data_IF_894336590768
#
_entry.id   IF_894336590768
#
_cell.length_a   1.000
_cell.length_b   1.000
_cell.length_c   1.000
_cell.angle_alpha   90.00
_cell.angle_beta   90.00
_cell.angle_gamma   90.00
#
_symmetry.space_group_name_H-M   'P 1'
#
loop_
_entity.id
_entity.type
_entity.pdbx_description
1 polymer ?
#
# COMPACT_ATOMS: atom_id res chain seq x y z
N UNK A 1 -7.56 -1.58 -10.97
CA UNK A 1 -7.21 -1.85 -11.92
C UNK A 1 -7.08 -2.47 -12.69
N UNK A 2 -6.92 -2.82 -13.74
CA UNK A 2 -6.57 -3.99 -14.80
C UNK A 2 -4.99 -4.06 -14.67
N UNK A 3 -4.66 -5.35 -14.99
CA UNK A 3 -2.81 -5.42 -15.15
C UNK A 3 -3.23 -5.49 -16.43
N UNK A 4 -2.18 -4.56 -17.18
CA UNK A 4 -2.07 -4.15 -18.91
C UNK A 4 -1.86 -5.47 -19.45
N UNK A 5 -1.29 -6.51 -19.01
CA UNK A 5 -0.62 -7.81 -19.60
C UNK A 5 -1.04 -8.81 -18.43
N UNK A 6 -1.23 -9.74 -19.01
CA UNK A 6 -1.64 -11.22 -18.23
C UNK A 6 -0.38 -11.48 -17.43
N UNK A 7 -0.71 -11.30 -15.72
CA UNK A 7 1.05 -11.48 -15.12
C UNK A 7 0.97 -13.52 -15.34
N UNK A 8 2.17 -13.54 -15.30
CA UNK A 8 2.89 -14.82 -15.27
C UNK A 8 2.73 -15.37 -13.52
N UNK A 9 2.36 -16.44 -13.72
CA UNK A 9 2.35 -17.53 -12.18
C UNK A 9 3.30 -18.23 -11.99
N UNK A 10 3.26 -18.64 -11.01
CA UNK A 10 4.17 -19.74 -10.65
C UNK A 10 4.35 -20.11 -9.05
N UNK A 11 5.70 -20.30 -8.71
CA UNK A 11 5.88 -20.18 -7.03
C UNK A 11 6.85 -19.74 -6.06
N UNK A 12 6.88 -19.67 -5.45
CA UNK A 12 8.12 -18.43 -4.52
C UNK A 12 8.91 -19.94 -4.31
N UNK A 13 9.92 -19.22 -4.38
CA UNK A 13 11.13 -20.11 -4.11
C UNK A 13 11.79 -19.58 -3.06
N UNK A 14 12.50 -17.93 -2.91
CA UNK A 14 13.23 -17.27 -1.66
C UNK A 14 13.35 -15.99 -2.37
N UNK A 15 12.90 -15.34 -1.47
CA UNK A 15 14.01 -13.70 -1.02
C UNK A 15 14.56 -13.74 -0.98
N UNK A 16 15.61 -12.81 -1.46
CA UNK A 16 16.83 -12.05 -0.74
C UNK A 16 17.00 -11.23 -1.36
N UNK A 17 18.10 -10.63 -0.10
CA UNK A 17 18.80 -8.73 -0.23
C UNK A 17 17.36 -7.95 -0.15
N UNK A 18 16.29 -8.36 -0.22
CA UNK A 18 15.18 -7.65 0.15
C UNK A 18 14.52 -7.08 -1.02
N UNK A 19 15.28 -7.41 -2.18
CA UNK A 19 14.75 -6.51 -3.39
C UNK A 19 14.52 -7.65 -4.42
N UNK A 20 15.03 -8.92 -4.52
CA UNK A 20 15.13 -9.86 -5.51
C UNK A 20 14.29 -11.35 -4.77
N UNK A 21 13.09 -11.64 -5.57
CA UNK A 21 12.44 -13.17 -5.44
C UNK A 21 12.90 -13.77 -6.55
N UNK A 22 13.24 -15.03 -6.10
CA UNK A 22 13.24 -15.86 -7.12
C UNK A 22 11.69 -16.70 -7.10
N UNK A 23 11.26 -17.16 -8.47
CA UNK A 23 10.27 -17.96 -8.99
C UNK A 23 10.51 -19.13 -9.84
N UNK A 24 9.97 -20.17 -9.79
CA UNK A 24 9.55 -21.07 -11.07
C UNK A 24 8.17 -20.66 -11.15
N UNK A 25 7.94 -20.12 -12.47
CA UNK A 25 7.08 -19.91 -13.17
C UNK A 25 6.28 -21.78 -13.63
N UNK A 26 4.89 -21.53 -14.12
CA UNK A 26 4.31 -22.73 -14.41
C UNK A 26 4.60 -23.13 -15.60
N UNK A 27 5.34 -22.27 -16.61
CA UNK A 27 6.05 -23.40 -17.89
C UNK A 27 7.36 -24.10 -16.99
N UNK A 28 7.45 -23.59 -15.93
CA UNK A 28 9.09 -24.62 -15.45
C UNK A 28 10.14 -23.79 -15.13
N UNK A 29 10.26 -22.45 -15.65
CA UNK A 29 11.16 -21.98 -15.88
C UNK A 29 11.76 -20.79 -14.44
N UNK A 30 12.85 -21.02 -14.38
CA UNK A 30 13.04 -20.24 -13.33
C UNK A 30 13.56 -18.94 -13.57
N UNK A 31 12.92 -18.27 -12.70
CA UNK A 31 13.35 -16.45 -12.67
C UNK A 31 13.30 -15.86 -11.40
N UNK A 32 14.09 -14.62 -11.17
CA UNK A 32 14.56 -13.24 -10.69
C UNK A 32 13.39 -12.06 -10.73
N UNK A 33 12.84 -12.04 -9.78
CA UNK A 33 11.45 -10.76 -10.12
C UNK A 33 12.06 -9.54 -9.36
N UNK A 34 12.01 -8.06 -9.16
CA UNK A 34 11.96 -7.71 -8.24
C UNK A 34 11.16 -7.16 -7.20
N UNK A 35 11.48 -7.22 -5.91
CA UNK A 35 10.42 -6.79 -4.69
C UNK A 35 10.80 -5.58 -4.45
N UNK A 36 9.41 -4.84 -4.60
CA UNK A 36 9.19 -3.33 -4.55
C UNK A 36 9.11 -3.17 -2.74
N UNK A 37 8.43 -4.30 -1.98
CA UNK A 37 8.14 -4.14 -0.44
C UNK A 37 9.86 -4.29 -0.15
N UNK A 38 10.16 -3.37 0.80
CA UNK A 38 11.51 -3.52 1.51
C UNK A 38 11.48 -3.77 2.95
N UNK A 39 10.47 -3.95 3.23
CA UNK A 39 9.99 -4.71 4.55
C UNK A 39 10.33 -5.64 4.73
N UNK A 40 9.71 -5.82 6.34
CA UNK A 40 9.55 -7.65 6.53
C UNK A 40 9.03 -8.77 5.49
N UNK A 41 7.58 -8.37 5.11
CA UNK A 41 6.99 -9.40 4.24
C UNK A 41 6.50 -10.35 5.18
N UNK A 42 6.18 -10.12 6.17
CA UNK A 42 6.34 -11.70 7.66
C UNK A 42 5.11 -12.66 6.77
N UNK A 43 3.63 -12.35 6.57
CA UNK A 43 2.93 -12.74 6.47
C UNK A 43 2.60 -12.75 5.04
N UNK A 44 3.24 -12.49 4.18
CA UNK A 44 3.10 -12.50 2.39
C UNK A 44 2.67 -13.10 1.93
N UNK A 45 4.13 -14.37 2.36
CA UNK A 45 4.25 -15.41 1.68
C UNK A 45 5.12 -16.74 2.47
N UNK A 46 4.89 -18.05 2.04
CA UNK A 46 5.42 -19.00 2.33
C UNK A 46 6.23 -19.61 1.59
N UNK A 47 7.16 -20.46 1.72
CA UNK A 47 7.83 -21.37 0.72
C UNK A 47 6.60 -22.25 -0.17
N UNK A 48 6.85 -22.30 -1.39
CA UNK A 48 6.62 -22.46 -2.91
C UNK A 48 5.00 -21.97 -2.66
N UNK A 49 4.54 -20.74 -1.99
CA UNK A 49 3.51 -20.31 -2.82
C UNK A 49 3.21 -19.79 -3.89
N UNK A 50 1.95 -19.41 -4.19
CA UNK A 50 1.72 -19.33 -5.67
C UNK A 50 2.02 -18.13 -5.67
N UNK A 51 2.87 -17.47 -6.93
CA UNK A 51 2.95 -15.91 -7.04
C UNK A 51 2.77 -15.04 -8.22
N UNK A 52 2.39 -14.57 -8.43
CA UNK A 52 1.93 -13.86 -9.60
C UNK A 52 2.96 -12.66 -10.47
N UNK A 53 3.48 -12.22 -11.34
CA UNK A 53 4.59 -11.56 -12.17
C UNK A 53 4.15 -10.63 -13.00
N UNK A 54 4.83 -9.73 -12.77
CA UNK A 54 4.46 -8.71 -14.07
C UNK A 54 5.98 -8.27 -14.86
N UNK A 55 5.58 -8.44 -16.38
CA UNK A 55 7.61 -8.44 -17.35
C UNK A 55 7.57 -6.95 -17.18
N UNK A 56 8.94 -6.34 -16.85
CA UNK A 56 8.93 -5.43 -16.82
C UNK A 56 9.00 -4.59 -18.46
N UNK A 57 8.54 -3.74 -19.03
CA UNK A 57 8.27 -3.26 -20.16
C UNK A 57 9.37 -2.68 -21.01
N UNK A 58 10.41 -1.87 -20.28
CA UNK A 58 11.89 -1.62 -20.06
C UNK A 58 13.00 -3.38 -20.16
N UNK A 59 13.16 -3.72 -21.73
CA UNK A 59 13.95 -4.81 -21.88
C UNK A 59 15.48 -4.55 -21.59
N UNK A 60 15.90 -3.43 -21.44
CA UNK A 60 17.56 -3.30 -20.41
C UNK A 60 17.31 -3.52 -19.44
N UNK A 61 15.98 -3.60 -17.99
CA UNK A 61 16.31 -4.06 -16.69
C UNK A 61 16.63 -5.01 -16.49
N UNK A 62 17.86 -5.56 -15.28
CA UNK A 62 18.37 -5.95 -15.00
C UNK A 62 17.43 -7.70 -14.59
N UNK A 63 16.54 -6.81 -14.06
CA UNK A 63 15.09 -8.18 -13.51
C UNK A 63 14.29 -7.57 -14.48
N UNK A 64 13.88 -8.74 -15.37
CA UNK A 64 12.49 -8.79 -16.52
C UNK A 64 11.31 -8.75 -15.63
N UNK A 65 11.18 -9.05 -14.74
CA UNK A 65 9.74 -10.01 -13.84
C UNK A 65 10.17 -8.30 -12.58
N UNK A 66 8.83 -7.98 -12.04
CA UNK A 66 8.29 -7.53 -11.06
C UNK A 66 7.20 -8.31 -10.15
N UNK A 67 7.66 -8.43 -8.84
CA UNK A 67 6.80 -9.75 -7.72
C UNK A 67 5.43 -8.85 -7.78
N UNK A 68 3.70 -8.68 -7.94
CA UNK A 68 3.08 -7.87 -8.13
C UNK A 68 2.31 -8.62 -6.85
N UNK A 69 1.91 -10.25 -7.02
CA UNK A 69 0.91 -10.91 -6.41
C UNK A 69 1.64 -12.30 -5.35
N UNK A 70 1.11 -12.48 -4.22
CA UNK A 70 1.48 -13.54 -3.70
C UNK A 70 0.21 -14.17 -2.77
N UNK A 71 0.10 -15.64 -2.78
CA UNK A 71 -0.98 -16.09 -2.22
C UNK A 71 -0.97 -16.82 -0.99
N UNK A 72 -1.30 -16.44 0.41
CA UNK A 72 -1.43 -17.14 1.54
C UNK A 72 -2.19 -18.43 1.55
N UNK A 73 -2.65 -19.07 0.47
CA UNK A 73 -3.46 -20.02 0.80
C UNK A 73 -4.63 -19.94 0.52
N UNK A 74 -5.20 -18.64 1.39
CA UNK A 74 -6.46 -17.96 1.24
C UNK A 74 -7.22 -16.75 0.56
N UNK A 75 -6.26 -16.60 0.50
CA UNK A 75 -6.22 -15.28 -0.27
C UNK A 75 -4.84 -14.42 -1.53
N UNK A 76 -5.22 -13.89 -2.34
CA UNK A 76 -3.84 -13.08 -2.86
C UNK A 76 -3.73 -11.90 -2.51
N UNK A 77 -2.69 -11.38 -2.40
CA UNK A 77 -1.74 -10.40 -1.41
C UNK A 77 -0.99 -9.97 -2.69
N UNK A 78 -1.35 -8.37 -2.85
CA UNK A 78 -1.02 -7.10 -3.19
C UNK A 78 0.65 -6.96 -2.67
N UNK A 79 2.05 -7.22 -3.20
CA UNK A 79 2.96 -7.06 -2.16
C UNK A 79 3.85 -6.03 -3.11
N UNK A 80 3.41 -5.42 -4.44
CA UNK A 80 3.99 -4.46 -5.32
C UNK A 80 3.56 -3.44 -4.43
N UNK A 81 4.49 -2.49 -3.80
CA UNK A 81 3.82 -1.53 -3.09
C UNK A 81 3.61 0.00 -3.80
N UNK A 82 4.04 -0.32 -4.97
CA UNK A 82 3.83 1.05 -6.07
C UNK A 82 1.93 0.94 -6.70
N UNK A 83 1.65 -0.15 -6.12
CA UNK A 83 0.05 -0.11 -6.80
C UNK A 83 -0.43 0.86 -5.94
N UNK A 84 -0.30 1.08 -4.05
CA UNK A 84 -1.18 1.36 -3.61
C UNK A 84 -1.48 2.88 -3.93
N UNK A 85 -0.55 3.71 -4.43
CA UNK A 85 -0.81 5.30 -5.12
C UNK A 85 -1.96 5.30 -6.06
N UNK A 86 -1.63 4.03 -7.13
CA UNK A 86 -2.30 4.21 -8.36
C UNK A 86 -4.00 3.60 -7.93
N UNK A 87 -4.08 2.66 -6.89
CA UNK A 87 -5.45 1.85 -6.50
C UNK A 87 -5.99 3.17 -6.13
N UNK A 88 -4.82 4.33 -5.23
CA UNK A 88 -5.92 5.46 -4.34
C UNK A 88 -5.99 6.64 -4.82
N UNK A 89 -5.79 6.81 -6.33
CA UNK A 89 -6.32 7.72 -7.57
C UNK A 89 -7.22 7.03 -7.82
N UNK A 90 -7.31 5.98 -8.09
CA UNK A 90 -8.44 5.32 -8.83
C UNK A 90 -10.00 5.78 -7.84
N UNK A 91 -9.75 4.82 -6.44
CA UNK A 91 -10.50 5.61 -5.44
C UNK A 91 -10.64 6.98 -5.42
N UNK A 92 -10.14 7.91 -5.59
CA UNK A 92 -10.46 9.50 -5.46
C UNK A 92 -11.49 9.24 -7.10
N UNK A 93 -11.03 9.08 -8.25
CA UNK A 93 -11.87 9.02 -9.61
C UNK A 93 -13.02 8.44 -9.38
N UNK A 94 -12.77 7.34 -8.73
CA UNK A 94 -14.32 6.61 -8.64
C UNK A 94 -15.70 7.71 -7.78
N UNK A 95 -15.35 8.09 -7.15
CA UNK A 95 -16.69 8.95 -6.35
C UNK A 95 -17.15 8.07 -5.23
N UNK A 96 -16.74 6.77 -4.90
CA UNK A 96 -16.84 6.04 -4.03
C UNK A 96 -17.17 6.06 -2.62
N UNK A 97 -16.02 6.70 -2.25
CA UNK A 97 -15.23 6.58 -0.79
C UNK A 97 -15.83 8.72 -0.18
N UNK A 98 -16.35 8.71 0.00
CA UNK A 98 -17.15 10.26 0.78
C UNK A 98 -15.77 10.95 1.29
N UNK A 99 -14.86 10.13 1.90
CA UNK A 99 -14.13 10.91 2.29
C UNK A 99 -12.46 11.32 1.26
N UNK A 100 -12.66 11.31 0.05
CA UNK A 100 -11.96 11.38 -0.94
C UNK A 100 -12.85 12.44 -2.21
N UNK A 101 -13.91 12.81 -2.01
CA UNK A 101 -14.76 13.65 -2.88
C UNK A 101 -14.92 14.84 -2.29
N UNK A 102 -15.61 15.31 -2.97
CA UNK A 102 -15.54 17.09 -3.48
C UNK A 102 -14.33 17.93 -3.59
N UNK A 103 -13.89 17.61 -4.69
CA UNK A 103 -12.59 18.17 -5.06
C UNK A 103 -12.54 17.64 -6.55
N UNK A 104 -12.12 19.19 -7.67
CA UNK A 104 -12.06 19.72 -8.96
C UNK A 104 -11.07 19.09 -9.51
N UNK A 105 -9.43 18.99 -9.17
CA UNK A 105 -8.40 18.46 -9.15
C UNK A 105 -7.98 17.16 -8.58
N UNK A 106 -7.17 16.28 -8.58
CA UNK A 106 -6.11 15.61 -7.92
C UNK A 106 -4.55 15.59 -8.82
N UNK A 107 -3.81 16.46 -8.05
CA UNK A 107 -2.00 16.02 -8.24
C UNK A 107 -1.36 15.02 -7.39
N UNK A 108 -0.71 14.46 -8.15
CA UNK A 108 0.34 13.65 -7.15
C UNK A 108 1.88 13.85 -6.76
N UNK A 109 2.52 13.70 -5.86
CA UNK A 109 4.10 13.70 -5.86
C UNK A 109 4.25 15.39 -5.36
N UNK A 110 3.15 16.19 -5.18
CA UNK A 110 3.61 17.39 -4.54
C UNK A 110 4.34 17.64 -3.27
N UNK A 111 5.22 18.16 -3.42
CA UNK A 111 5.97 18.86 -2.50
C UNK A 111 5.38 19.54 -1.47
N UNK A 112 5.41 19.19 -0.05
CA UNK A 112 4.95 19.51 1.40
C UNK A 112 6.23 19.81 2.59
N UNK A 113 5.52 20.34 3.75
CA UNK A 113 5.93 20.48 4.80
C UNK A 113 8.00 20.17 4.09
N UNK A 114 8.83 19.46 5.15
CA UNK A 114 10.13 19.63 5.55
C UNK A 114 10.79 18.78 4.36
N UNK A 115 11.15 18.32 2.78
CA UNK A 115 11.98 17.87 1.85
C UNK A 115 11.06 16.25 1.87
N UNK A 116 9.65 16.76 1.92
CA UNK A 116 8.78 15.42 1.55
C UNK A 116 7.76 15.99 0.76
N UNK A 117 7.26 14.88 -0.13
CA UNK A 117 6.06 15.06 -1.02
C UNK A 117 4.70 14.12 -0.48
N UNK A 118 3.54 14.55 -0.31
CA UNK A 118 2.49 13.98 0.08
C UNK A 118 2.37 13.26 -1.72
N UNK A 119 1.48 11.96 -1.37
CA UNK A 119 1.18 11.42 -2.46
C UNK A 119 0.31 11.94 -3.48
N UNK A 120 -0.99 12.08 -3.01
CA UNK A 120 -1.98 12.87 -3.28
C UNK A 120 -2.14 14.67 -2.72
N UNK A 121 -2.72 15.64 -3.77
CA UNK A 121 -3.37 16.54 -3.26
C UNK A 121 -4.52 16.51 -4.00
N UNK A 122 -5.47 16.85 -3.29
CA UNK A 122 -6.81 16.92 -3.73
C UNK A 122 -7.26 18.65 -3.59
N UNK A 123 -7.74 19.23 -4.47
CA UNK A 123 -7.88 20.71 -4.80
C UNK A 123 -9.21 20.68 -5.53
N UNK A 124 -9.90 22.09 -5.10
CA UNK A 124 -11.00 22.77 -5.44
C UNK A 124 -10.95 24.38 -5.32
N UNK A 125 -10.44 25.49 -5.85
CA UNK A 125 -10.20 26.72 -5.66
C UNK A 125 -9.24 26.63 -4.57
N UNK A 126 -9.37 27.09 -3.28
CA UNK A 126 -8.71 27.57 -2.56
C UNK A 126 -8.41 26.29 -0.87
N UNK A 127 -9.80 25.00 -1.20
CA UNK A 127 -9.87 23.89 -0.33
C UNK A 127 -8.76 22.91 -0.96
N UNK A 128 -7.93 22.54 -0.22
CA UNK A 128 -7.13 21.35 -0.11
C UNK A 128 -7.13 20.32 0.97
N UNK A 129 -7.41 18.84 0.39
CA UNK A 129 -6.51 17.96 1.22
C UNK A 129 -5.45 17.42 0.63
N UNK A 130 -4.65 17.12 1.81
CA UNK A 130 -3.37 16.24 2.04
C UNK A 130 -3.28 15.00 2.17
N UNK A 131 -3.41 13.45 0.72
CA UNK A 131 -3.91 12.44 1.54
C UNK A 131 -2.02 11.69 1.18
N UNK A 132 -1.60 11.08 2.22
CA UNK A 132 -0.83 10.17 2.54
C UNK A 132 -0.91 9.00 2.03
N UNK A 133 -0.53 8.30 1.23
CA UNK A 133 -0.82 6.28 1.04
C UNK A 133 -0.29 6.18 1.90
N UNK A 134 -0.59 4.56 2.66
CA UNK A 134 0.53 3.79 3.08
C UNK A 134 -0.28 2.08 2.31
N UNK A 135 0.53 1.58 1.57
CA UNK A 135 0.56 -0.05 1.71
C UNK A 135 0.34 -0.98 2.64
N UNK A 136 -0.48 -1.21 2.81
CA UNK A 136 -0.69 -2.31 4.04
C UNK A 136 -1.05 -3.66 3.79
N UNK A 137 0.05 -4.82 3.92
CA UNK A 137 0.20 -5.91 3.22
C UNK A 137 0.00 -7.37 4.58
N UNK A 138 0.56 -6.64 5.22
CA UNK A 138 1.00 -7.70 6.77
C UNK A 138 -0.36 -7.92 7.54
N UNK A 139 -0.62 -9.44 7.92
CA UNK A 139 -1.79 -9.49 9.09
C UNK A 139 -0.89 -10.52 10.13
N UNK A 140 -1.49 -9.71 11.16
CA UNK A 140 -1.27 -10.27 12.58
C UNK A 140 -1.98 -11.06 12.87
N UNK A 141 -1.75 -12.11 13.55
CA UNK A 141 -2.61 -13.10 15.09
C UNK A 141 -4.09 -13.64 15.26
N UNK A 142 -3.90 -12.12 15.33
CA UNK A 142 -5.46 -11.50 15.51
C UNK A 142 -6.26 -11.54 14.36
N UNK A 143 -6.05 -11.32 13.00
CA UNK A 143 -6.89 -10.98 12.07
C UNK A 143 -6.82 -9.45 12.16
N UNK A 144 -5.82 -8.96 12.36
CA UNK A 144 -5.86 -7.58 12.07
C UNK A 144 -4.49 -7.26 10.69
N UNK A 145 -5.17 -6.49 9.58
CA UNK A 145 -4.11 -5.77 9.00
C UNK A 145 -3.48 -4.59 9.52
N UNK A 146 -2.36 -4.81 9.34
CA UNK A 146 -1.14 -3.97 10.20
C UNK A 146 -0.02 -3.38 9.26
N UNK A 147 0.12 -1.94 9.71
CA UNK A 147 1.04 -1.39 9.28
C UNK A 147 1.67 -0.52 10.75
N UNK A 148 3.09 -0.31 10.64
CA UNK A 148 4.07 -0.69 9.59
C UNK A 148 4.48 -1.94 9.93
N UNK A 149 5.43 -3.12 8.47
CA UNK A 149 5.98 -4.12 8.52
C UNK A 149 7.70 -3.92 9.17
N UNK A 150 7.79 -2.69 9.53
CA UNK A 150 9.70 -2.64 10.38
C UNK A 150 8.73 -1.09 10.70
N UNK A 151 10.22 -1.14 11.76
CA UNK A 151 9.82 0.44 11.96
C UNK A 151 10.20 1.41 11.02
N UNK A 152 9.77 2.85 10.71
CA UNK A 152 9.80 3.22 9.74
C UNK A 152 9.89 4.86 10.63
N UNK A 153 11.16 5.51 10.11
CA UNK A 153 11.36 7.01 10.57
C UNK A 153 10.65 7.96 9.61
N UNK A 154 10.62 7.61 8.49
CA UNK A 154 9.49 8.09 7.57
C UNK A 154 8.08 8.53 7.06
N UNK A 155 7.91 7.53 7.85
CA UNK A 155 6.04 7.07 8.17
C UNK A 155 5.99 8.15 9.24
N UNK A 156 6.51 8.05 10.35
CA UNK A 156 6.87 8.75 11.31
C UNK A 156 6.50 10.78 11.14
N UNK A 157 7.75 10.93 9.86
CA UNK A 157 7.70 11.78 9.69
C UNK A 157 6.71 12.78 8.63
N UNK A 158 6.18 11.81 7.63
CA UNK A 158 4.69 11.81 7.23
C UNK A 158 3.72 12.12 8.01
N UNK A 159 3.67 11.63 9.14
CA UNK A 159 2.47 11.84 9.87
C UNK A 159 2.70 12.94 10.49
N UNK A 160 3.69 13.47 11.19
CA UNK A 160 4.06 15.15 11.62
C UNK A 160 3.43 15.99 10.45
N UNK A 161 3.79 15.69 9.49
CA UNK A 161 3.92 16.95 7.92
C UNK A 161 2.22 16.51 7.92
N UNK A 162 1.56 15.66 8.01
CA UNK A 162 -0.05 16.40 7.92
C UNK A 162 -0.20 16.73 9.03
N UNK A 163 0.17 16.65 10.30
CA UNK A 163 -0.55 17.33 11.22
C UNK A 163 -0.43 18.32 11.49
N UNK A 164 0.91 18.92 10.65
CA UNK A 164 1.28 20.39 10.74
C UNK A 164 0.35 20.96 9.58
N UNK A 165 -0.05 20.50 8.26
CA UNK A 165 -1.07 20.80 7.33
C UNK A 165 -2.60 20.96 7.95
N UNK A 166 -2.66 20.16 8.89
CA UNK A 166 -3.88 20.35 9.61
C UNK A 166 -3.95 21.39 10.98
N UNK A 167 -3.19 21.92 11.02
CA UNK A 167 -2.55 22.89 12.51
C UNK A 167 -2.44 24.33 11.12
N UNK A 168 -2.76 24.23 9.88
CA UNK A 168 -2.40 25.03 9.30
C UNK A 168 -3.98 25.43 8.57
N UNK A 169 -4.74 25.05 8.96
CA UNK A 169 -6.52 24.67 8.53
C UNK A 169 -6.91 24.25 7.46
N UNK A 170 -5.74 23.14 6.96
CA UNK A 170 -5.74 22.55 5.73
C UNK A 170 -6.76 21.06 6.20
N UNK A 171 -6.89 20.43 5.24
CA UNK A 171 -7.56 18.72 5.24
C UNK A 171 -6.52 17.84 5.14
N UNK A 172 -6.19 17.01 5.80
CA UNK A 172 -4.94 16.15 6.43
C UNK A 172 -5.53 14.87 5.84
N UNK A 173 -5.21 13.59 5.58
CA UNK A 173 -5.74 12.15 5.55
C UNK A 173 -4.62 11.58 5.84
N UNK A 174 -5.04 10.34 6.09
CA UNK A 174 -4.01 9.16 5.92
C UNK A 174 -4.75 7.87 5.71
N UNK A 175 -4.38 8.01 4.05
CA UNK A 175 -5.40 6.81 3.27
C UNK A 175 -4.39 5.27 3.61
N UNK A 176 -4.78 4.58 4.25
CA UNK A 176 -4.23 2.81 4.17
C UNK A 176 -4.83 1.92 2.89
N UNK A 177 -4.45 1.62 2.04
CA UNK A 177 -4.46 0.42 1.13
C UNK A 177 -4.02 -0.72 1.32
N UNK A 178 -4.99 -1.76 1.71
CA UNK A 178 -4.43 -3.03 2.07
C UNK A 178 -5.25 -3.99 1.39
N UNK A 179 -3.99 -4.41 0.83
CA UNK A 179 -3.62 -5.34 -0.61
C UNK A 179 -3.90 -6.71 -0.33
N UNK A 180 -5.01 -6.99 0.39
CA UNK A 180 -5.37 -8.63 0.70
C UNK A 180 -6.77 -8.36 1.90
N UNK A 181 -7.75 -9.83 1.02
CA UNK A 181 -8.75 -9.57 1.37
C UNK A 181 -9.29 -10.90 2.76
N UNK A 182 -7.85 -11.19 3.20
CA UNK A 182 -8.05 -12.52 4.51
C UNK A 182 -7.94 -11.67 5.75
N UNK A 183 -7.93 -10.24 5.91
CA UNK A 183 -7.83 -9.50 7.36
C UNK A 183 -9.29 -8.84 7.95
N UNK A 184 -9.85 -9.12 9.13
CA UNK A 184 -11.21 -8.42 9.43
C UNK A 184 -11.00 -7.15 9.81
N UNK A 185 -9.98 -6.31 10.06
CA UNK A 185 -9.86 -4.66 10.05
C UNK A 185 -8.32 -4.46 10.63
N UNK A 186 -7.99 -3.10 10.57
CA UNK A 186 -6.78 -2.28 10.62
C UNK A 186 -6.46 -2.16 12.02
N UNK A 187 -5.23 -2.08 12.29
CA UNK A 187 -4.77 -1.26 13.46
C UNK A 187 -3.24 -0.87 13.12
N UNK A 188 -3.03 0.49 14.02
CA UNK A 188 -1.15 0.31 13.91
C UNK A 188 -0.44 -1.02 14.67
N UNK A 189 0.72 -1.40 13.84
CA UNK A 189 1.58 -2.30 14.88
C UNK A 189 2.51 -2.08 15.48
N UNK A 190 1.75 -1.85 16.68
CA UNK A 190 2.88 -1.02 18.06
C UNK A 190 3.81 -2.06 18.45
N UNK A 191 3.64 -3.25 18.47
CA UNK A 191 5.05 -4.41 18.70
C UNK A 191 5.76 -4.32 17.56
N UNK A 192 5.53 -3.29 16.30
CA UNK A 192 6.57 -3.15 15.57
C UNK A 192 7.26 -1.78 15.63
N UNK A 193 6.10 -0.98 15.59
CA UNK A 193 6.93 0.77 15.88
C UNK A 193 5.97 1.35 16.82
N UNK A 194 6.11 1.28 17.89
CA UNK A 194 5.25 1.45 19.01
C UNK A 194 5.27 3.39 18.60
N UNK A 195 6.39 3.95 18.73
CA UNK A 195 6.41 5.20 17.88
C UNK A 195 5.25 5.53 17.23
N UNK A 196 5.26 4.80 15.88
CA UNK A 196 4.28 5.26 15.20
C UNK A 196 2.97 4.66 15.00
N UNK A 197 2.86 3.94 15.94
CA UNK A 197 1.10 3.77 16.24
C UNK A 197 0.67 5.16 17.39
N UNK A 198 1.35 5.36 18.33
CA UNK A 198 1.48 6.47 19.20
C UNK A 198 1.10 8.04 18.18
N UNK A 199 2.14 8.19 17.12
CA UNK A 199 1.86 9.12 16.68
C UNK A 199 0.66 9.35 15.91
N UNK A 200 0.07 8.20 14.90
CA UNK A 200 -1.13 7.85 14.34
C UNK A 200 -2.40 8.60 15.28
N UNK A 201 -2.40 7.74 16.79
CA UNK A 201 -3.46 8.09 17.20
C UNK A 201 -3.69 9.69 17.02
N UNK A 202 -2.04 10.08 18.04
CA UNK A 202 -2.27 11.98 18.14
C UNK A 202 -2.35 12.48 16.70
N UNK A 203 -2.17 12.13 15.86
CA UNK A 203 -2.77 12.94 14.75
C UNK A 203 -4.06 12.54 14.71
N UNK A 204 -5.04 11.61 14.45
CA UNK A 204 -6.16 11.24 14.41
C UNK A 204 -7.14 12.31 15.48
N UNK A 205 -6.73 12.05 17.00
CA UNK A 205 -6.74 12.95 17.49
C UNK A 205 -6.71 14.31 17.59
N UNK A 206 -5.84 14.66 16.76
CA UNK A 206 -5.43 16.48 16.13
C UNK A 206 -6.77 16.71 14.70
N UNK A 207 -7.55 15.78 14.49
CA UNK A 207 -8.18 16.12 13.20
C UNK A 207 -7.56 15.29 12.16
N UNK A 208 -6.22 14.91 11.81
CA UNK A 208 -6.15 14.20 11.09
C UNK A 208 -6.99 12.99 10.45
N UNK A 209 -7.49 12.49 9.43
CA UNK A 209 -8.52 11.94 8.71
C UNK A 209 -7.76 10.64 8.63
N UNK A 210 -8.52 9.42 8.88
CA UNK A 210 -8.10 8.40 8.34
C UNK A 210 -9.11 7.26 7.58
N UNK A 211 -8.99 6.77 6.53
CA UNK A 211 -9.16 6.04 6.51
C UNK A 211 -8.80 4.71 5.33
N UNK A 212 -9.32 3.60 5.84
CA UNK A 212 -8.57 2.29 5.06
C UNK A 212 -9.56 1.61 4.31
N UNK A 213 -9.13 1.13 3.00
CA UNK A 213 -9.45 0.98 1.57
C UNK A 213 -8.96 -0.44 1.74
N UNK A 214 -9.88 -1.59 1.63
CA UNK A 214 -9.11 -3.09 1.42
C UNK A 214 -9.91 -3.27 0.32
N UNK A 215 -8.85 -3.92 -0.59
CA UNK A 215 -9.02 -4.42 -1.80
C UNK A 215 -9.34 -6.31 -2.14
N UNK A 216 -9.97 -6.65 -2.92
CA UNK A 216 -9.81 -7.67 -3.74
C UNK A 216 -8.67 -7.91 -5.36
N UNK A 217 -8.21 -9.32 -4.87
CA UNK A 217 -7.08 -9.36 -5.76
C UNK A 217 -7.00 -10.49 -6.62
N UNK A 218 -6.74 -10.25 -7.79
CA UNK A 218 -7.00 -12.00 -8.75
C UNK A 218 -5.36 -11.50 -9.71
N UNK A 219 -5.07 -12.73 -10.16
CA UNK A 219 -3.87 -12.45 -11.49
C UNK A 219 -4.92 -11.41 -12.29
N UNK A 220 -6.19 -11.21 -13.09
CA UNK A 220 -6.42 -10.24 -13.50
C UNK A 220 -6.03 -8.61 -13.31
N UNK A 221 -6.59 -8.32 -12.13
CA UNK A 221 -7.00 -6.88 -11.56
C UNK A 221 -6.86 -6.87 -9.80
N UNK A 222 -6.82 -5.73 -9.49
CA UNK A 222 -6.84 -5.48 -8.24
C UNK A 222 -7.84 -4.10 -7.98
N UNK A 223 -8.61 -4.25 -7.12
CA UNK A 223 -9.81 -3.16 -6.80
C UNK A 223 -9.87 -3.13 -5.46
N UNK A 224 -10.13 -1.79 -5.28
CA UNK A 224 -10.43 -1.38 -3.89
C UNK A 224 -12.45 -1.75 -3.64
N UNK A 225 -12.59 -2.24 -2.39
CA UNK A 225 -14.01 -3.05 -2.94
C UNK A 225 -14.99 -2.27 -1.74
N UNK A 226 -14.26 -2.05 -0.38
CA UNK A 226 -14.92 -1.82 0.98
C UNK A 226 -13.89 -0.98 1.61
N UNK A 227 -14.46 0.18 2.50
CA UNK A 227 -13.82 0.17 3.77
C UNK A 227 -13.57 -0.63 4.77
N UNK A 228 -12.70 -0.75 5.96
CA UNK A 228 -12.21 -1.86 6.77
C UNK A 228 -12.25 -1.22 8.05
N UNK A 229 -12.77 -1.76 9.11
CA UNK A 229 -12.88 -0.71 10.45
C UNK A 229 -11.40 -0.62 10.75
N UNK A 230 -11.06 1.17 11.28
CA UNK A 230 -9.83 1.18 12.11
C UNK A 230 -10.12 0.91 13.57
N UNK A 231 -8.87 0.17 14.16
CA UNK A 231 -8.79 0.21 15.43
C UNK A 231 -7.75 1.31 15.75
N UNK A 232 -7.60 2.19 16.68
CA UNK A 232 -6.89 3.05 17.38
C UNK A 232 -6.26 2.68 18.95
#
# INVERSE_FOLDING_TARGET
MFFAEPLFTGHFLRRRLRFIMDARLDSGELVSAHCTNTGSMRSCFTPECRVALSRAANPARKLAYTWELSHSGAAWIGVNTHRANELAVEAVQSGRFPLLNGYAGLRREVPYGQNSRVDILLEDGERRCYVEVKNVSMLAEDGACCFPDAVTVRGLKHIRELQAMRAAGYRALMLFVVQRDDGAYFRPADEIDPAYGAALREAVAGGVEALVLQAELSPAAISLVRELPLRL
#
